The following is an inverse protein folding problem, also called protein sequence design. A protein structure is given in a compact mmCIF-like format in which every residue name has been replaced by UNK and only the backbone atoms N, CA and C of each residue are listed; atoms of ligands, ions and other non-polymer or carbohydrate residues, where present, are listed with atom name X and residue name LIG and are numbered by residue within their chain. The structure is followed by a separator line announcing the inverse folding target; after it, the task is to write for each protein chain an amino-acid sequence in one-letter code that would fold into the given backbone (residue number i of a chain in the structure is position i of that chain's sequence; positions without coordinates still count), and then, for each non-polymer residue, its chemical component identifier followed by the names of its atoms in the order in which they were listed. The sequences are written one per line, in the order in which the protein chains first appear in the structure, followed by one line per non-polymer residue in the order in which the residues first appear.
data_IF_141059302811
#
_entry.id   IF_141059302811
#
_cell.length_a   1.000
_cell.length_b   1.000
_cell.length_c   1.000
_cell.angle_alpha   90.00
_cell.angle_beta   90.00
_cell.angle_gamma   90.00
#
_symmetry.space_group_name_H-M   'P 1'
#
loop_
_entity.id
_entity.type
_entity.pdbx_description
1 polymer ?
#
# COMPACT_ATOMS: atom_id res chain seq x y z
N UNK A 1 3.16 -14.14 28.93
CA UNK A 1 2.49 -15.11 28.39
C UNK A 1 2.13 -15.16 26.88
N UNK A 2 1.94 -15.93 26.07
CA UNK A 2 1.29 -15.70 24.39
C UNK A 2 -0.43 -16.23 25.23
N UNK A 3 -0.95 -15.80 24.27
CA UNK A 3 -2.63 -16.09 24.38
C UNK A 3 -3.16 -16.85 23.18
N UNK A 4 -4.08 -17.73 23.17
CA UNK A 4 -4.31 -18.55 22.34
C UNK A 4 -5.30 -17.82 20.82
N UNK A 5 -5.20 -16.40 21.16
CA UNK A 5 -5.46 -15.40 20.34
C UNK A 5 -4.46 -14.90 19.31
N UNK A 6 -3.28 -15.16 20.06
CA UNK A 6 -1.90 -14.34 19.44
C UNK A 6 -2.42 -15.01 17.55
N UNK A 7 -2.05 -13.92 16.70
CA UNK A 7 -1.61 -14.41 15.30
C UNK A 7 -0.08 -14.81 14.32
N UNK A 8 -0.23 -15.29 13.68
CA UNK A 8 1.24 -15.13 13.05
C UNK A 8 0.52 -15.35 11.77
N UNK A 9 1.26 -14.47 10.77
CA UNK A 9 1.16 -14.33 9.17
C UNK A 9 1.27 -15.88 8.71
N UNK A 10 0.41 -16.24 7.58
CA UNK A 10 0.54 -17.41 6.72
C UNK A 10 1.00 -16.93 5.24
N UNK A 11 0.35 -15.89 4.68
CA UNK A 11 0.21 -15.32 3.32
C UNK A 11 0.45 -14.22 3.69
N UNK A 12 0.87 -13.18 2.72
CA UNK A 12 0.47 -11.70 2.30
C UNK A 12 0.83 -11.56 1.06
N UNK A 13 -0.28 -10.62 0.29
CA UNK A 13 0.10 -10.48 -1.04
C UNK A 13 -0.27 -9.17 -1.34
N UNK A 14 0.57 -8.78 -2.16
CA UNK A 14 0.14 -7.57 -2.53
C UNK A 14 -0.06 -7.14 -4.17
N UNK A 15 -0.66 -6.20 -4.36
CA UNK A 15 -1.36 -5.94 -5.85
C UNK A 15 -1.81 -4.62 -5.59
N UNK A 16 -1.44 -3.59 -7.04
CA UNK A 16 -1.90 -2.54 -7.44
C UNK A 16 -2.91 -2.29 -8.25
N UNK A 17 -4.07 -1.09 -8.44
CA UNK A 17 -4.58 -1.06 -8.90
C UNK A 17 -4.23 0.95 -9.56
N UNK A 18 -4.41 1.50 -10.35
CA UNK A 18 -4.69 2.57 -11.08
C UNK A 18 -5.83 3.02 -11.15
N UNK A 19 -6.05 4.43 -10.93
CA UNK A 19 -7.63 5.39 -11.21
C UNK A 19 -6.75 6.78 -11.83
N UNK A 20 -7.55 7.32 -12.48
CA UNK A 20 -7.92 8.49 -13.38
C UNK A 20 -8.83 9.31 -11.86
N UNK A 21 -8.40 9.74 -11.83
CA UNK A 21 -9.45 10.98 -10.99
C UNK A 21 -10.68 11.62 -11.60
N UNK A 22 -11.83 12.00 -11.38
CA UNK A 22 -12.73 12.54 -11.57
C UNK A 22 -12.52 14.46 -12.10
N UNK A 23 -11.66 14.95 -10.91
CA UNK A 23 -11.19 16.28 -10.92
C UNK A 23 -9.45 16.55 -10.35
N UNK A 24 -9.07 16.69 -10.92
CA UNK A 24 -7.11 16.71 -10.19
C UNK A 24 -7.39 17.56 -8.59
N UNK A 25 -6.82 16.60 -7.91
CA UNK A 25 -6.43 17.26 -6.56
C UNK A 25 -5.57 18.27 -6.41
N UNK A 26 -5.73 19.34 -5.75
CA UNK A 26 -4.68 20.46 -5.73
C UNK A 26 -5.05 20.06 -4.37
N UNK A 27 -3.36 20.03 -3.51
CA UNK A 27 -2.76 19.69 -2.28
C UNK A 27 -1.43 19.70 -1.85
N UNK A 28 -1.15 21.04 -0.98
CA UNK A 28 0.22 21.02 -0.42
C UNK A 28 1.41 21.52 -2.05
N UNK A 29 0.63 22.66 -2.46
CA UNK A 29 1.57 22.70 -3.67
C UNK A 29 1.74 21.77 -5.10
N UNK A 30 0.83 20.74 -4.56
CA UNK A 30 1.00 19.67 -5.69
C UNK A 30 -0.37 19.57 -6.53
N UNK A 31 -0.25 19.19 -7.76
CA UNK A 31 -1.25 18.83 -8.85
C UNK A 31 -1.46 17.26 -9.03
N UNK A 32 -2.34 16.36 -8.34
CA UNK A 32 -2.33 14.77 -8.77
C UNK A 32 -3.52 14.68 -10.41
N UNK A 33 -3.48 14.09 -11.15
CA UNK A 33 -4.61 13.71 -11.81
C UNK A 33 -5.25 12.10 -11.81
N UNK A 34 -3.83 11.21 -11.54
CA UNK A 34 -4.40 9.94 -11.22
C UNK A 34 -3.63 9.54 -9.97
N UNK A 35 -3.86 8.00 -9.54
CA UNK A 35 -3.66 7.41 -8.57
C UNK A 35 -2.98 5.62 -8.71
N UNK A 36 -2.15 5.35 -8.29
CA UNK A 36 -1.25 4.32 -8.22
C UNK A 36 -2.23 3.65 -6.47
N UNK A 37 -3.13 2.83 -6.24
CA UNK A 37 -3.48 2.07 -4.88
C UNK A 37 -2.59 0.95 -4.61
N UNK A 38 -1.81 0.79 -3.58
CA UNK A 38 -1.55 -0.66 -3.01
C UNK A 38 -2.82 -1.54 -2.05
N UNK A 39 -2.80 -2.59 -2.91
CA UNK A 39 -3.74 -3.70 -2.06
C UNK A 39 -3.03 -4.22 -1.38
N UNK A 40 -3.33 -4.84 0.01
CA UNK A 40 -2.58 -5.87 0.48
C UNK A 40 -3.71 -6.77 1.24
N UNK A 41 -3.80 -8.10 0.51
CA UNK A 41 -4.56 -9.28 1.70
C UNK A 41 -3.53 -10.10 2.65
N UNK A 42 -3.74 -10.30 3.35
CA UNK A 42 -3.10 -10.88 4.77
C UNK A 42 -4.22 -12.45 5.07
N UNK A 43 -3.70 -13.53 4.71
CA UNK A 43 -4.12 -14.97 5.70
C UNK A 43 -3.32 -14.64 7.09
N UNK A 44 -3.59 -15.10 7.80
CA UNK A 44 -3.46 -15.33 9.72
C UNK A 44 -4.03 -16.50 9.88
N UNK A 45 -2.67 -16.58 11.17
CA UNK A 45 -3.46 -18.02 11.65
C UNK A 45 -3.36 -18.10 13.07
N UNK A 46 -4.13 -18.08 14.07
CA UNK A 46 -4.13 -18.20 16.11
C UNK A 46 -3.43 -19.56 15.98
N UNK A 47 -2.58 -19.16 17.41
CA UNK A 47 -2.20 -20.53 17.88
C UNK A 47 -2.87 -21.64 18.05
N UNK A 48 -4.46 -21.59 18.55
CA UNK A 48 -5.32 -22.42 18.16
C UNK A 48 -5.92 -23.46 16.73
N UNK A 49 -5.07 -22.63 15.81
CA UNK A 49 -5.16 -23.28 14.38
C UNK A 49 -6.53 -22.41 13.59
N UNK A 50 -7.89 -21.59 14.27
CA UNK A 50 -8.15 -20.96 13.66
C UNK A 50 -7.21 -19.90 12.15
N UNK A 51 -8.04 -19.47 11.02
CA UNK A 51 -7.59 -19.28 10.57
C UNK A 51 -8.88 -18.08 9.86
N UNK A 52 -8.02 -16.08 10.01
CA UNK A 52 -8.47 -15.38 8.86
C UNK A 52 -8.02 -14.58 8.33
N UNK A 53 -8.79 -13.70 7.25
CA UNK A 53 -8.39 -13.17 6.05
C UNK A 53 -8.94 -11.61 6.37
N UNK A 54 -7.67 -10.85 6.16
CA UNK A 54 -8.20 -9.41 6.14
C UNK A 54 -7.24 -8.43 5.24
N UNK A 55 -8.34 -7.27 4.60
CA UNK A 55 -7.48 -6.55 3.82
C UNK A 55 -6.90 -5.49 4.19
N UNK A 56 -6.08 -4.46 3.31
CA UNK A 56 -5.87 -2.88 3.39
C UNK A 56 -5.60 -2.59 2.03
N UNK A 57 -6.07 -1.39 1.91
CA UNK A 57 -5.30 -0.75 1.16
C UNK A 57 -5.18 1.01 0.98
N UNK A 58 -4.09 1.51 0.46
CA UNK A 58 -3.86 2.76 0.89
C UNK A 58 -3.29 3.50 -1.08
N UNK A 59 -3.74 4.75 -1.28
CA UNK A 59 -3.11 5.33 -2.15
C UNK A 59 -1.51 5.51 -2.25
N UNK A 60 -0.55 5.57 -3.52
CA UNK A 60 1.06 5.56 -3.31
C UNK A 60 0.89 7.10 -3.47
N UNK A 61 1.15 7.68 -1.98
CA UNK A 61 1.31 9.19 -1.70
C UNK A 61 2.32 9.56 -2.28
N UNK A 62 3.20 9.15 -3.52
CA UNK A 62 4.61 9.85 -3.23
C UNK A 62 5.09 11.00 -4.03
N UNK A 63 4.10 12.14 -4.13
CA UNK A 63 4.24 13.02 -4.54
C UNK A 63 4.50 14.00 -3.50
N UNK A 64 3.88 13.59 -1.93
CA UNK A 64 3.78 14.00 -0.62
C UNK A 64 4.93 13.26 0.19
N UNK A 65 4.86 11.83 0.21
CA UNK A 65 5.82 11.44 1.03
C UNK A 65 7.37 11.41 0.94
N UNK A 66 7.27 11.98 -0.59
CA UNK A 66 8.75 11.44 -1.18
C UNK A 66 8.72 12.97 -2.18
N UNK A 67 9.28 14.15 -1.26
CA UNK A 67 8.59 15.65 -2.14
C UNK A 67 9.91 15.82 -2.90
N UNK A 68 10.82 14.84 -3.48
CA UNK A 68 12.48 15.19 -3.84
C UNK A 68 12.21 16.10 -5.16
N UNK A 69 13.44 17.41 -5.19
CA UNK A 69 13.62 17.93 -6.25
C UNK A 69 14.54 17.98 -7.62
N UNK A 70 15.11 16.48 -7.49
CA UNK A 70 16.54 15.72 -8.18
C UNK A 70 15.73 14.80 -8.81
N UNK A 71 14.72 13.80 -8.27
CA UNK A 71 14.35 12.55 -8.33
C UNK A 71 12.72 12.59 -9.43
N UNK A 72 12.59 12.64 -10.50
CA UNK A 72 11.29 12.39 -11.01
C UNK A 72 10.16 12.38 -10.49
N UNK A 73 8.92 12.60 -10.29
CA UNK A 73 7.91 12.04 -9.23
C UNK A 73 7.31 10.50 -10.33
N UNK A 74 7.66 9.96 -11.46
CA UNK A 74 7.34 8.58 -11.72
C UNK A 74 8.19 8.06 -11.22
N UNK A 75 9.28 8.37 -11.19
CA UNK A 75 11.08 7.28 -10.85
C UNK A 75 10.17 7.18 -9.11
N UNK A 76 9.96 8.04 -8.55
CA UNK A 76 9.40 7.86 -6.88
C UNK A 76 8.67 7.16 -7.10
N UNK A 77 7.54 6.77 -7.78
CA UNK A 77 6.34 5.65 -7.70
C UNK A 77 7.01 4.70 -8.12
N UNK A 78 7.70 4.66 -9.01
CA UNK A 78 7.98 3.05 -9.44
C UNK A 78 8.77 2.52 -8.63
N UNK A 79 9.67 3.19 -8.46
CA UNK A 79 10.56 2.46 -6.88
C UNK A 79 9.58 2.46 -5.47
N UNK A 80 8.70 3.37 -5.47
CA UNK A 80 7.65 3.02 -3.91
C UNK A 80 6.92 1.77 -4.46
N UNK A 81 6.22 1.28 -5.62
CA UNK A 81 5.01 0.22 -5.95
C UNK A 81 6.05 -0.68 -5.88
N UNK A 82 7.28 -0.82 -6.54
CA UNK A 82 8.26 -2.14 -6.71
C UNK A 82 8.42 -2.40 -5.26
N UNK A 83 8.48 -1.95 -4.14
CA UNK A 83 8.97 -1.88 -2.96
C UNK A 83 7.63 -2.66 -2.20
N UNK A 84 6.41 -2.17 -2.67
CA UNK A 84 4.70 -2.77 -2.06
C UNK A 84 4.85 -3.65 -2.55
N UNK A 85 5.31 -4.43 -3.73
CA UNK A 85 4.90 -5.52 -4.38
C UNK A 85 5.87 -6.42 -3.84
N UNK A 86 6.77 -6.32 -3.08
CA UNK A 86 7.50 -7.33 -2.21
C UNK A 86 7.37 -7.83 -0.91
N UNK A 87 6.58 -7.17 -0.66
CA UNK A 87 5.51 -7.86 1.02
C UNK A 87 5.27 -9.45 0.91
#
# INVERSE_FOLDING_TARGET
MAKPTDIRLQEVKASTQQFAYRAPIKFGGRVVTDVVVLDVEVEVETRDGRRGRGAGSMPMGNVWAWPSQVVAERATLAAMVETGRQL
#
